data_IF_006722668670
#
_entry.id   IF_006722668670
#
_cell.length_a   1.000
_cell.length_b   1.000
_cell.length_c   1.000
_cell.angle_alpha   90.00
_cell.angle_beta   90.00
_cell.angle_gamma   90.00
#
_symmetry.space_group_name_H-M   'P 1'
#
loop_
_entity.id
_entity.type
_entity.pdbx_description
1 polymer ?
#
# COMPACT_ATOMS: atom_id res chain seq x y z
N UNK A 1 13.24 0.16 2.25
CA UNK A 1 12.65 -0.13 0.96
C UNK A 1 12.75 -1.45 0.16
N UNK A 2 11.77 -2.53 0.20
CA UNK A 2 12.63 -3.87 -0.62
C UNK A 2 12.54 -4.40 -1.17
N UNK A 3 12.02 -3.29 -2.65
CA UNK A 3 12.58 -3.28 -3.66
C UNK A 3 12.94 -1.44 -4.51
N UNK A 4 14.30 -1.50 -3.50
CA UNK A 4 14.40 0.18 -3.99
C UNK A 4 14.99 0.40 -5.34
N UNK A 5 15.60 -0.88 -6.28
CA UNK A 5 15.75 -0.71 -7.14
C UNK A 5 14.59 -0.25 -8.29
N UNK A 6 13.66 -0.39 -7.71
CA UNK A 6 12.09 -0.38 -8.77
C UNK A 6 11.49 1.36 -8.62
N UNK A 7 12.16 1.60 -7.25
CA UNK A 7 11.45 3.09 -6.94
C UNK A 7 11.26 4.14 -8.32
N UNK A 8 12.55 4.51 -9.03
CA UNK A 8 12.49 5.62 -10.14
C UNK A 8 11.40 5.17 -10.95
N UNK A 9 11.32 3.95 -10.78
CA UNK A 9 10.14 3.65 -12.17
C UNK A 9 8.84 3.79 -11.77
N UNK A 10 8.68 3.36 -10.48
CA UNK A 10 7.15 3.18 -9.84
C UNK A 10 6.87 4.41 -8.94
N UNK A 11 8.03 5.80 -9.11
CA UNK A 11 7.70 6.92 -8.40
C UNK A 11 6.84 7.88 -10.02
N UNK A 12 7.27 7.73 -10.96
CA UNK A 12 7.12 7.75 -12.23
C UNK A 12 5.54 7.11 -12.57
N UNK A 13 5.36 6.37 -12.42
CA UNK A 13 4.06 5.81 -12.27
C UNK A 13 2.80 6.59 -11.46
N UNK A 14 3.23 7.07 -10.14
CA UNK A 14 2.86 7.53 -8.73
C UNK A 14 2.73 8.67 -9.35
N UNK A 15 3.41 9.41 -10.07
CA UNK A 15 2.70 11.07 -10.46
C UNK A 15 1.74 11.09 -11.53
N UNK A 16 1.61 10.49 -12.17
CA UNK A 16 0.92 10.00 -13.16
C UNK A 16 -0.66 9.34 -12.78
N UNK A 17 -0.74 8.89 -11.85
CA UNK A 17 -1.63 7.97 -11.19
C UNK A 17 -3.03 8.95 -11.11
N UNK A 18 -3.76 8.01 -11.12
CA UNK A 18 -5.20 8.87 -10.37
C UNK A 18 -5.94 7.57 -9.76
N UNK A 19 -6.23 8.31 -8.76
CA UNK A 19 -7.04 6.72 -8.17
C UNK A 19 -8.47 7.63 -8.62
N UNK A 20 -8.98 6.11 -8.70
CA UNK A 20 -10.54 5.56 -9.64
C UNK A 20 -11.51 5.51 -8.83
N UNK A 21 -11.22 4.91 -7.53
CA UNK A 21 -11.90 3.88 -6.52
C UNK A 21 -11.52 3.54 -5.12
N UNK A 22 -11.75 4.13 -4.24
CA UNK A 22 -11.67 3.85 -2.84
C UNK A 22 -12.88 3.03 -1.90
N UNK A 23 -12.34 1.91 -1.74
CA UNK A 23 -13.26 0.84 -0.45
C UNK A 23 -12.77 0.51 0.22
N UNK A 24 -13.66 0.84 1.46
CA UNK A 24 -13.32 0.48 2.50
C UNK A 24 -14.04 -1.23 3.06
N UNK A 25 -13.41 -2.26 3.29
CA UNK A 25 -14.33 -3.27 4.03
C UNK A 25 -14.22 -3.75 5.12
N UNK A 26 -14.18 -2.68 6.16
CA UNK A 26 -14.00 -3.35 7.49
C UNK A 26 -12.93 -3.81 7.41
N UNK A 27 -11.94 -5.40 6.79
CA UNK A 27 -11.05 -5.25 6.99
C UNK A 27 -9.51 -4.61 6.48
N UNK A 28 -9.83 -3.23 6.33
CA UNK A 28 -8.74 -2.71 5.93
C UNK A 28 -9.39 -1.95 4.16
N UNK A 29 -8.74 -1.39 3.74
CA UNK A 29 -9.25 -0.57 2.36
C UNK A 29 -8.37 -0.64 1.23
N UNK A 30 -9.19 -0.62 0.20
CA UNK A 30 -8.48 -0.26 -1.60
C UNK A 30 -8.51 0.58 -2.01
N UNK A 31 -7.35 1.26 -2.38
CA UNK A 31 -7.29 2.21 -2.95
C UNK A 31 -6.91 1.72 -4.42
N UNK A 32 -8.05 1.42 -5.71
CA UNK A 32 -7.46 1.10 -7.30
C UNK A 32 -7.59 2.66 -7.74
N UNK A 33 -5.93 2.50 -8.68
CA UNK A 33 -5.57 3.41 -9.42
C UNK A 33 -5.20 3.38 -10.50
N UNK A 34 -5.40 4.01 -11.53
CA UNK A 34 -4.80 3.82 -12.82
C UNK A 34 -3.52 4.93 -13.67
N UNK A 35 -3.03 4.60 -13.75
CA UNK A 35 -1.27 4.90 -14.64
C UNK A 35 -1.60 5.51 -16.12
N UNK A 36 -0.88 6.71 -16.20
CA UNK A 36 -1.32 7.16 -17.42
C UNK A 36 -0.74 6.33 -18.76
N UNK A 37 -0.92 5.65 -19.79
CA UNK A 37 -0.41 4.87 -21.07
C UNK A 37 0.58 5.22 -21.30
N UNK A 38 1.26 6.65 -21.27
CA UNK A 38 2.67 6.98 -22.30
C UNK A 38 3.76 6.14 -20.80
N UNK A 39 3.74 6.36 -19.64
CA UNK A 39 4.36 5.88 -18.72
C UNK A 39 5.21 5.08 -18.83
N UNK A 40 6.26 4.41 -18.95
CA UNK A 40 6.63 3.20 -19.00
C UNK A 40 6.69 1.73 -18.29
N UNK A 41 6.05 0.88 -18.40
CA UNK A 41 5.67 -0.27 -17.47
C UNK A 41 6.87 -1.02 -16.81
N UNK A 42 6.92 -1.62 -15.52
CA UNK A 42 8.03 -1.89 -14.73
C UNK A 42 8.05 -3.47 -15.14
N UNK A 43 9.32 -4.33 -14.98
CA UNK A 43 9.20 -5.59 -14.84
C UNK A 43 9.64 -5.61 -13.15
N UNK A 44 8.12 -6.55 -12.54
CA UNK A 44 8.41 -6.72 -11.61
C UNK A 44 7.52 -8.15 -11.01
N UNK A 45 7.34 -8.22 -9.69
CA UNK A 45 6.57 -9.24 -9.03
C UNK A 45 5.20 -8.61 -8.98
N UNK A 46 3.98 -9.17 -9.14
CA UNK A 46 2.32 -8.51 -8.97
C UNK A 46 2.16 -8.19 -7.77
N UNK A 47 2.92 -8.48 -7.06
CA UNK A 47 2.97 -7.40 -5.84
C UNK A 47 4.20 -6.99 -4.77
N UNK A 48 4.12 -6.02 -4.15
CA UNK A 48 5.08 -5.44 -3.24
C UNK A 48 4.81 -5.19 -2.31
N UNK A 49 5.68 -5.02 -1.55
CA UNK A 49 5.01 -3.86 0.34
C UNK A 49 5.43 -4.87 1.51
N UNK A 50 5.27 -6.36 1.17
CA UNK A 50 4.80 -7.06 2.34
C UNK A 50 5.58 -6.49 3.48
N UNK A 51 6.71 -6.09 3.89
CA UNK A 51 6.94 -5.65 5.11
C UNK A 51 6.36 -4.17 5.44
N UNK A 52 5.82 -3.32 4.56
CA UNK A 52 5.63 -2.24 5.02
C UNK A 52 4.56 -2.01 6.27
N UNK A 53 4.65 -1.46 7.05
CA UNK A 53 3.45 -1.60 8.59
C UNK A 53 3.20 0.20 8.77
N UNK A 54 1.94 0.48 9.37
CA UNK A 54 2.26 1.95 9.80
C UNK A 54 0.72 1.74 11.09
N UNK A 55 1.36 2.38 12.08
CA UNK A 55 0.63 2.59 13.23
C UNK A 55 -0.70 3.49 12.85
N UNK A 56 -1.93 3.21 13.33
CA UNK A 56 -2.65 3.85 13.20
C UNK A 56 -3.61 4.43 14.07
N UNK A 57 -4.28 5.69 14.65
CA UNK A 57 -4.89 6.09 15.90
C UNK A 57 -6.40 5.46 15.51
N UNK A 58 -6.79 4.09 16.46
CA UNK A 58 -8.59 3.55 16.70
C UNK A 58 -8.10 2.65 16.49
N UNK A 59 -6.40 1.89 15.83
CA UNK A 59 -6.14 0.24 15.74
C UNK A 59 -5.41 0.15 16.38
N UNK A 60 -5.09 -0.71 17.18
CA UNK A 60 -4.46 -1.48 18.00
C UNK A 60 -2.90 -2.44 17.48
N UNK A 61 -3.00 -2.86 16.16
CA UNK A 61 -2.06 -3.37 15.81
C UNK A 61 -1.60 -2.61 14.07
N UNK A 62 -2.38 -1.43 13.88
CA UNK A 62 -2.52 -0.76 13.21
C UNK A 62 -3.07 -1.40 11.68
N UNK A 63 -1.90 -0.50 10.61
CA UNK A 63 -2.68 -1.66 9.00
C UNK A 63 -0.48 -2.03 8.49
N UNK A 64 -0.95 -3.13 7.98
CA UNK A 64 -0.16 -3.23 6.69
C UNK A 64 -0.56 -2.91 5.33
N UNK A 65 0.29 -2.86 4.37
CA UNK A 65 0.19 -2.20 3.02
C UNK A 65 0.79 -3.56 2.12
N UNK A 66 -0.11 -3.65 0.98
CA UNK A 66 0.00 -4.32 -0.03
C UNK A 66 0.23 -3.21 -1.45
N UNK A 67 1.19 -2.97 -2.46
CA UNK A 67 1.21 -2.98 -3.21
C UNK A 67 1.09 -3.78 -4.72
N UNK A 68 -0.38 -3.64 -5.69
CA UNK A 68 -0.70 -4.83 -6.49
C UNK A 68 -0.24 -4.21 -7.88
N UNK A 69 0.84 -4.94 -8.36
CA UNK A 69 1.21 -4.80 -9.74
C UNK A 69 0.52 -5.02 -10.77
N UNK A 70 -0.38 -4.56 -11.76
CA UNK A 70 -1.11 -5.34 -13.12
C UNK A 70 -0.34 -4.83 -14.65
N UNK A 71 0.23 -5.87 -15.25
CA UNK A 71 0.84 -5.35 -16.88
C UNK A 71 1.66 -4.58 -16.30
N UNK A 72 2.65 -4.68 -15.18
CA UNK A 72 3.99 -4.01 -15.07
C UNK A 72 3.46 -2.35 -14.79
N UNK A 73 1.66 -1.92 -14.13
CA UNK A 73 1.75 -0.77 -13.81
C UNK A 73 1.24 -0.69 -12.31
N UNK A 74 1.23 0.31 -11.47
CA UNK A 74 0.76 0.49 -10.34
C UNK A 74 -0.94 0.22 -10.66
N UNK A 75 -1.27 -0.43 -9.83
CA UNK A 75 -3.43 -0.99 -10.09
C UNK A 75 -3.69 -1.01 -9.03
N UNK A 76 -3.26 -1.70 -7.28
CA UNK A 76 -4.35 -0.89 -6.52
C UNK A 76 -2.90 -1.09 -4.97
N UNK A 77 -3.25 -0.06 -4.29
CA UNK A 77 -3.18 0.03 -2.91
C UNK A 77 -4.02 -0.54 -2.00
N UNK A 78 -3.54 -1.83 -0.95
CA UNK A 78 -4.64 -2.64 -0.10
C UNK A 78 -4.07 -1.72 1.54
N UNK A 79 -4.64 -1.49 2.28
CA UNK A 79 -4.42 -1.26 3.75
C UNK A 79 -5.19 -2.53 4.18
N UNK A 80 -4.58 -2.87 5.04
CA UNK A 80 -5.14 -4.37 5.49
C UNK A 80 -5.01 -4.14 7.02
N UNK A 81 -5.72 -4.45 7.69
CA UNK A 81 -5.77 -4.54 9.71
C UNK A 81 -5.64 -5.58 9.86
N UNK A 82 -4.84 -5.78 10.85
CA UNK A 82 -4.50 -6.78 11.61
C UNK A 82 -5.14 -7.64 12.56
N UNK A 83 -5.34 -9.12 12.29
CA UNK A 83 -6.56 -9.83 13.00
C UNK A 83 -8.25 -9.32 12.95
N UNK A 84 -8.62 -9.09 13.86
CA UNK A 84 -10.07 -9.32 14.04
C UNK A 84 -10.31 -7.65 14.25
N UNK A 85 -9.40 -6.35 13.69
CA UNK A 85 -9.56 -4.87 14.04
C UNK A 85 -10.69 -4.19 12.76
N UNK A 86 -11.39 -3.32 12.89
CA UNK A 86 -12.54 -3.15 11.91
C UNK A 86 -11.84 -1.58 11.45
N UNK A 87 -11.61 -1.25 10.29
CA UNK A 87 -12.03 0.05 9.86
C UNK A 87 -12.81 0.83 9.28
N UNK A 88 -14.15 0.23 9.28
CA UNK A 88 -15.16 0.99 9.77
C UNK A 88 -15.44 2.17 9.77
N UNK A 89 -14.81 2.12 11.34
CA UNK A 89 -15.32 3.94 11.98
C UNK A 89 -13.91 4.58 11.60
N UNK A 90 -12.67 4.58 10.76
CA UNK A 90 -11.93 5.12 10.62
C UNK A 90 -12.26 6.52 9.38
N UNK A 91 -12.27 7.40 10.05
CA UNK A 91 -12.02 8.75 8.54
C UNK A 91 -10.57 8.05 7.69
N UNK A 92 -10.39 7.60 6.58
CA UNK A 92 -9.24 7.01 6.21
C UNK A 92 -9.10 8.12 5.12
N UNK A 93 -9.58 9.39 4.85
CA UNK A 93 -9.52 10.44 3.96
C UNK A 93 -8.87 11.48 4.59
N UNK A 94 -8.95 11.64 6.51
CA UNK A 94 -7.98 12.47 6.72
C UNK A 94 -7.32 11.51 8.46
N UNK A 95 -7.05 10.14 8.10
CA UNK A 95 -6.32 9.36 8.86
C UNK A 95 -4.72 9.86 8.88
N UNK A 96 -4.00 9.89 10.38
CA UNK A 96 -2.66 10.49 10.70
C UNK A 96 -2.09 8.83 10.76
N UNK A 97 -0.90 8.55 10.02
CA UNK A 97 0.34 7.56 10.22
C UNK A 97 1.09 7.53 10.41
N UNK A 98 1.96 6.63 11.09
CA UNK A 98 3.33 6.22 11.54
C UNK A 98 3.51 5.58 10.78
N UNK A 99 4.51 5.42 9.95
CA UNK A 99 5.05 4.29 8.53
C UNK A 99 6.77 3.62 10.05
N UNK A 100 6.60 2.43 10.06
CA UNK A 100 7.42 1.61 10.68
C UNK A 100 8.30 0.75 9.61
N UNK A 101 9.77 0.37 10.10
CA UNK A 101 9.85 -1.05 9.64
C UNK A 101 10.47 -1.69 10.49
N UNK A 102 9.61 -2.84 10.64
CA UNK A 102 10.18 -3.89 12.05
C UNK A 102 11.17 -4.63 11.30
N UNK A 103 12.77 -3.71 11.86
CA UNK A 103 13.66 -4.71 11.74
C UNK A 103 13.64 -5.77 12.07
N UNK A 104 13.92 -6.91 11.05
CA UNK A 104 13.49 -8.63 11.10
C UNK A 104 15.03 -8.64 12.54
N UNK A 105 14.49 -9.06 13.37
CA UNK A 105 15.53 -9.96 14.23
C UNK A 105 15.17 -10.43 14.32
N UNK A 106 16.52 -10.95 13.07
CA UNK A 106 17.05 -12.50 13.26
C UNK A 106 17.15 -12.94 15.35
N UNK A 107 16.06 -13.66 15.38
CA UNK A 107 16.41 -14.88 16.48
C UNK A 107 17.35 -15.89 16.23
N UNK A 108 18.74 -15.68 16.41
CA UNK A 108 19.48 -16.85 16.53
C UNK A 108 18.75 -17.63 17.85
#
# INVERSE_FOLDING_TARGET
METPELAPALERQFETSVVTERENSGGGFFTTMRVAIDVPTVVSPSVLGYATQARISGLEHGLGFVLFIKGGRLHMLEGFAWGSESTHHLDLSALEFEIYNELVQSRI
#
